data_IF_589256543366
#
_entry.id   IF_589256543366
#
_cell.length_a   1.000
_cell.length_b   1.000
_cell.length_c   1.000
_cell.angle_alpha   90.00
_cell.angle_beta   90.00
_cell.angle_gamma   90.00
#
_symmetry.space_group_name_H-M   'P 1'
#
loop_
_entity.id
_entity.type
_entity.pdbx_description
1 polymer ?
#
# COMPACT_ATOMS: atom_id res chain seq x y z
N UNK A 1 27.57 30.65 -33.90
CA UNK A 1 27.73 29.50 -33.86
C UNK A 1 28.13 29.51 -33.01
N UNK A 2 27.77 29.25 -31.15
CA UNK A 2 29.04 28.65 -30.35
C UNK A 2 28.73 27.66 -29.72
N UNK A 3 29.79 27.97 -29.94
CA UNK A 3 30.14 26.06 -29.56
C UNK A 3 30.38 25.81 -28.37
N UNK A 4 29.44 26.09 -27.45
CA UNK A 4 29.05 26.19 -25.86
C UNK A 4 28.79 24.90 -25.37
N UNK A 5 27.94 23.94 -26.48
CA UNK A 5 27.72 22.75 -25.71
C UNK A 5 28.18 21.61 -25.81
N UNK A 6 30.32 21.58 -25.66
CA UNK A 6 31.01 20.56 -25.98
C UNK A 6 31.82 21.31 -24.80
N UNK A 7 31.49 21.83 -23.71
CA UNK A 7 31.89 22.24 -22.59
C UNK A 7 31.83 21.19 -21.57
N UNK A 8 32.74 19.98 -20.98
CA UNK A 8 32.17 18.78 -20.22
C UNK A 8 31.62 19.11 -19.01
N UNK A 9 32.07 20.48 -18.20
CA UNK A 9 31.40 20.64 -17.05
C UNK A 9 29.85 20.92 -17.30
N UNK A 10 29.15 21.69 -18.92
CA UNK A 10 28.16 22.11 -18.72
C UNK A 10 26.90 20.77 -18.82
N UNK A 11 27.93 20.24 -19.52
CA UNK A 11 27.31 18.44 -19.84
C UNK A 11 27.10 17.51 -18.75
N UNK A 12 28.16 17.79 -17.81
CA UNK A 12 28.22 17.27 -16.74
C UNK A 12 26.73 17.45 -15.41
N UNK A 13 26.67 18.60 -15.67
CA UNK A 13 26.16 19.18 -14.38
C UNK A 13 24.14 18.70 -15.12
N UNK A 14 24.49 19.43 -16.27
CA UNK A 14 23.11 18.64 -17.08
C UNK A 14 22.30 16.99 -16.76
N UNK A 15 23.85 16.35 -17.51
CA UNK A 15 23.38 14.87 -16.94
C UNK A 15 23.00 14.60 -15.62
N UNK A 16 23.39 15.31 -14.77
CA UNK A 16 23.53 14.89 -13.24
C UNK A 16 22.22 15.17 -12.55
N UNK A 17 22.05 16.50 -13.08
CA UNK A 17 20.35 17.09 -13.26
C UNK A 17 19.77 15.77 -13.44
N UNK A 18 19.10 15.56 -14.96
CA UNK A 18 18.35 14.93 -15.43
C UNK A 18 18.78 13.12 -14.77
N UNK A 19 19.76 12.82 -14.42
CA UNK A 19 20.28 11.29 -13.56
C UNK A 19 19.01 11.53 -12.45
N UNK A 20 19.46 12.92 -11.55
CA UNK A 20 18.33 12.93 -10.03
C UNK A 20 17.05 12.94 -10.62
N UNK A 21 16.50 13.09 -11.13
CA UNK A 21 14.71 14.05 -11.57
C UNK A 21 14.55 12.30 -12.00
N UNK A 22 15.15 11.31 -12.92
CA UNK A 22 14.78 10.24 -12.89
C UNK A 22 14.82 8.96 -11.62
N UNK A 23 15.80 9.29 -10.71
CA UNK A 23 15.93 8.82 -9.65
C UNK A 23 14.83 9.43 -8.98
N UNK A 24 13.94 10.28 -8.72
CA UNK A 24 13.28 10.50 -7.89
C UNK A 24 12.03 10.26 -8.46
N UNK A 25 12.12 9.86 -9.89
CA UNK A 25 10.48 9.29 -10.65
C UNK A 25 9.93 8.14 -9.97
N UNK A 26 11.76 7.13 -10.04
CA UNK A 26 11.35 5.84 -9.65
C UNK A 26 11.69 5.35 -8.30
N UNK A 27 12.38 6.41 -7.77
CA UNK A 27 11.94 5.99 -5.89
C UNK A 27 10.38 6.27 -5.54
N UNK A 28 9.50 7.38 -6.15
CA UNK A 28 8.47 7.89 -5.90
C UNK A 28 7.30 6.53 -6.09
N UNK A 29 7.58 5.88 -7.77
CA UNK A 29 6.65 4.54 -8.34
C UNK A 29 7.03 3.67 -7.23
N UNK A 30 8.05 3.40 -6.75
CA UNK A 30 8.16 2.26 -6.20
C UNK A 30 7.64 2.47 -4.39
N UNK A 31 7.60 3.57 -3.90
CA UNK A 31 6.88 4.29 -2.78
C UNK A 31 5.45 4.06 -3.04
N UNK A 32 4.69 4.70 -3.76
CA UNK A 32 3.42 4.76 -4.01
C UNK A 32 2.64 2.99 -4.19
N UNK A 33 3.58 1.84 -5.12
CA UNK A 33 3.69 0.51 -4.98
C UNK A 33 3.53 -0.17 -3.80
N UNK A 34 4.51 0.10 -2.99
CA UNK A 34 4.28 0.03 -1.81
C UNK A 34 2.45 0.11 -0.32
N UNK A 35 2.57 1.75 -1.03
CA UNK A 35 1.80 2.07 -0.08
C UNK A 35 -0.16 0.69 -0.55
N UNK A 36 0.00 1.12 -2.21
CA UNK A 36 -1.35 -0.20 -2.00
C UNK A 36 -1.18 -1.46 -1.36
N UNK A 37 -0.16 -2.18 -1.28
CA UNK A 37 -0.22 -3.25 -0.53
C UNK A 37 -0.36 -3.10 1.17
N UNK A 38 0.29 -2.27 1.43
CA UNK A 38 0.24 -2.03 2.81
C UNK A 38 -1.43 -1.39 3.44
N UNK A 39 -1.77 -0.58 2.76
CA UNK A 39 -3.52 -0.04 2.94
C UNK A 39 -4.43 -1.77 2.71
N UNK A 40 -4.09 -2.59 1.41
CA UNK A 40 -5.31 -3.68 1.59
C UNK A 40 -4.78 -4.47 2.97
N UNK A 41 -3.41 -4.82 3.25
CA UNK A 41 -3.22 -5.35 4.48
C UNK A 41 -3.46 -4.78 5.55
N UNK A 42 -3.80 -3.31 6.07
CA UNK A 42 -4.40 -2.49 6.98
C UNK A 42 -5.89 -2.91 7.19
N UNK A 43 -6.64 -2.51 5.85
CA UNK A 43 -7.45 -3.16 5.50
C UNK A 43 -8.37 -4.05 6.25
N UNK A 44 -7.78 -5.05 5.66
CA UNK A 44 -7.98 -6.99 6.14
C UNK A 44 -7.78 -6.91 7.38
N UNK A 45 -6.42 -6.20 7.93
CA UNK A 45 -6.36 -6.50 9.60
C UNK A 45 -7.27 -5.69 10.26
N UNK A 46 -8.10 -4.40 10.23
CA UNK A 46 -9.36 -3.74 10.74
C UNK A 46 -10.72 -4.69 10.43
N UNK A 47 -10.87 -5.33 9.54
CA UNK A 47 -12.39 -5.91 8.90
C UNK A 47 -12.51 -6.90 9.79
N UNK A 48 -10.57 -8.11 10.16
CA UNK A 48 -10.78 -8.78 10.88
C UNK A 48 -10.93 -8.92 12.73
N UNK A 49 -10.67 -7.66 13.09
CA UNK A 49 -10.98 -6.96 14.34
C UNK A 49 -12.48 -6.69 14.49
N UNK A 50 -13.16 -6.26 13.53
CA UNK A 50 -14.47 -5.39 13.96
C UNK A 50 -15.59 -6.86 13.59
N UNK A 51 -15.23 -7.58 12.28
CA UNK A 51 -16.01 -8.63 12.25
C UNK A 51 -15.88 -10.02 13.69
N UNK A 52 -15.46 -9.92 14.12
CA UNK A 52 -15.02 -10.35 15.83
C UNK A 52 -16.32 -10.21 16.50
N UNK A 53 -17.11 -11.43 16.90
CA UNK A 53 -18.20 -11.87 17.45
C UNK A 53 -18.26 -12.75 18.39
N UNK A 54 -18.04 -12.31 19.70
CA UNK A 54 -18.16 -13.53 21.32
C UNK A 54 -19.07 -14.47 21.08
N UNK A 55 -19.09 -15.84 20.58
CA UNK A 55 -19.64 -16.90 20.88
C UNK A 55 -19.84 -17.59 21.73
N UNK A 56 -20.67 -17.00 23.17
CA UNK A 56 -20.64 -17.81 24.10
C UNK A 56 -21.51 -19.44 23.62
N UNK A 57 -20.92 -20.18 23.62
CA UNK A 57 -21.50 -21.52 23.77
C UNK A 57 -22.44 -22.07 24.87
N UNK A 58 -23.48 -22.05 25.29
CA UNK A 58 -24.22 -22.55 25.93
C UNK A 58 -24.47 -23.61 27.31
N UNK A 59 -23.18 -24.86 26.00
CA UNK A 59 -23.76 -26.13 26.76
C UNK A 59 -22.17 -25.96 27.13
N UNK A 60 -20.90 -25.39 27.03
CA UNK A 60 -19.64 -25.70 27.53
C UNK A 60 -19.18 -24.37 28.27
N UNK A 61 -19.75 -23.11 28.54
CA UNK A 61 -19.57 -21.90 28.84
C UNK A 61 -18.33 -21.34 28.08
N UNK A 62 -17.62 -21.84 27.21
CA UNK A 62 -16.66 -21.59 26.36
C UNK A 62 -16.79 -20.30 25.56
N UNK A 63 -16.03 -19.16 25.76
CA UNK A 63 -16.32 -18.28 24.84
C UNK A 63 -15.50 -18.67 23.46
N UNK A 64 -15.71 -18.48 22.31
CA UNK A 64 -15.42 -18.52 21.31
C UNK A 64 -15.90 -17.98 20.59
N UNK A 65 -14.61 -17.09 20.06
CA UNK A 65 -14.29 -16.01 18.94
C UNK A 65 -13.97 -16.18 17.98
N UNK A 66 -14.94 -15.62 16.79
CA UNK A 66 -15.24 -16.57 15.18
C UNK A 66 -15.04 -15.35 14.92
N UNK A 67 -14.57 -14.82 13.41
CA UNK A 67 -14.76 -13.61 12.83
C UNK A 67 -16.14 -14.08 11.95
N UNK A 68 -17.09 -13.06 11.77
CA UNK A 68 -18.35 -13.67 11.24
C UNK A 68 -18.07 -13.77 9.14
N UNK A 69 -17.75 -14.69 8.89
CA UNK A 69 -17.48 -14.74 7.66
C UNK A 69 -18.23 -13.34 6.87
N UNK A 70 -19.51 -13.51 7.00
CA UNK A 70 -20.48 -12.70 6.12
C UNK A 70 -19.53 -10.90 6.50
N UNK A 71 -19.59 -10.86 7.71
CA UNK A 71 -18.96 -9.17 8.12
C UNK A 71 -18.01 -8.76 7.69
N UNK A 72 -17.10 -9.97 7.93
CA UNK A 72 -15.87 -9.97 7.03
C UNK A 72 -15.72 -10.00 5.73
N UNK A 73 -16.67 -10.61 4.94
CA UNK A 73 -16.32 -10.57 3.43
C UNK A 73 -17.54 -9.02 2.67
N UNK A 74 -18.40 -8.48 3.96
CA UNK A 74 -19.30 -7.55 3.44
C UNK A 74 -17.96 -6.43 3.94
N UNK A 75 -17.10 -6.04 4.93
CA UNK A 75 -16.16 -5.32 4.97
C UNK A 75 -15.42 -5.08 4.15
N UNK A 76 -15.16 -6.46 3.81
CA UNK A 76 -13.94 -6.34 2.55
C UNK A 76 -14.56 -5.50 1.19
N UNK A 77 -15.78 -5.91 0.84
CA UNK A 77 -16.72 -5.36 -0.30
C UNK A 77 -16.62 -4.33 -0.34
N UNK A 78 -17.19 -3.78 0.95
CA UNK A 78 -17.52 -1.91 1.03
C UNK A 78 -15.66 -1.08 1.04
N UNK A 79 -14.85 -1.79 1.35
CA UNK A 79 -13.38 -1.21 1.18
C UNK A 79 -12.58 -1.59 -0.12
N UNK A 80 -13.54 -2.23 -0.86
CA UNK A 80 -13.13 -2.57 -2.26
C UNK A 80 -12.09 -3.34 -2.64
N UNK A 81 -11.66 -4.28 -1.43
CA UNK A 81 -10.72 -5.16 -1.45
C UNK A 81 -11.33 -6.24 -2.26
N UNK A 82 -12.30 -7.10 -2.29
CA UNK A 82 -13.07 -8.23 -2.50
C UNK A 82 -13.81 -7.45 -3.79
N UNK A 83 -13.75 -7.53 -5.15
CA UNK A 83 -15.10 -7.34 -6.10
C UNK A 83 -15.76 -8.94 -6.36
#
# INVERSE_FOLDING_TARGET
>A
MDNTQNNPEIVSRTASSFLLVIFLSFALFFSLKKIDTYLKNQAIYQCALISRYEQTDQKTGTKVSYPVADVYKQCLKDKGILR
#
